data_IF_832226046303
#
_entry.id   IF_832226046303
#
_cell.length_a   1.000
_cell.length_b   1.000
_cell.length_c   1.000
_cell.angle_alpha   90.00
_cell.angle_beta   90.00
_cell.angle_gamma   90.00
#
_symmetry.space_group_name_H-M   'P 1'
#
loop_
_entity.id
_entity.type
_entity.pdbx_description
1 polymer ?
#
# COMPACT_ATOMS: atom_id res chain seq x y z
N UNK A 1 0.50 7.41 21.86
CA UNK A 1 0.02 6.69 22.90
C UNK A 1 0.38 5.27 22.24
N UNK A 2 -0.71 4.82 21.46
CA UNK A 2 -0.06 3.28 20.74
C UNK A 2 1.19 3.03 20.53
N UNK A 3 1.97 3.64 19.24
CA UNK A 3 3.28 3.77 19.35
C UNK A 3 4.48 2.97 20.44
N UNK A 4 4.18 4.01 21.48
CA UNK A 4 4.84 3.93 22.54
C UNK A 4 4.55 2.74 23.35
N UNK A 5 3.48 1.89 23.59
CA UNK A 5 2.78 0.78 23.85
C UNK A 5 3.43 -0.45 22.75
N UNK A 6 3.63 -0.13 21.86
CA UNK A 6 4.16 -1.27 20.58
C UNK A 6 5.77 -1.21 20.91
N UNK A 7 6.08 -0.26 21.53
CA UNK A 7 7.72 -0.19 21.84
C UNK A 7 8.64 -0.19 23.28
N UNK A 8 6.86 -0.48 23.77
CA UNK A 8 7.37 -0.58 25.66
C UNK A 8 7.30 -2.33 25.73
N UNK A 9 6.24 -3.05 24.88
CA UNK A 9 5.92 -4.21 25.04
C UNK A 9 7.22 -4.79 23.92
N UNK A 10 7.61 -4.76 23.26
CA UNK A 10 8.68 -4.73 22.06
C UNK A 10 10.13 -4.89 23.00
N UNK A 11 10.05 -3.67 24.29
CA UNK A 11 11.52 -3.88 24.99
C UNK A 11 11.59 -5.25 26.21
N UNK A 12 9.90 -5.09 26.44
CA UNK A 12 9.55 -6.06 27.82
C UNK A 12 9.81 -7.20 27.28
N UNK A 13 9.19 -7.51 25.71
CA UNK A 13 9.35 -8.72 25.13
C UNK A 13 10.78 -9.56 25.14
N UNK A 14 11.69 -8.77 24.71
CA UNK A 14 12.85 -8.76 24.50
C UNK A 14 13.84 -8.79 25.63
N UNK A 15 13.70 -8.57 26.66
CA UNK A 15 13.88 -8.55 28.19
C UNK A 15 13.78 -9.64 29.18
N UNK A 16 12.18 -10.83 28.43
CA UNK A 16 12.24 -12.06 28.63
C UNK A 16 13.03 -13.56 28.33
N UNK A 17 13.35 -13.37 27.33
CA UNK A 17 14.08 -14.40 26.57
C UNK A 17 14.93 -14.98 26.74
N UNK A 18 15.27 -15.99 27.27
CA UNK A 18 16.65 -16.01 27.09
C UNK A 18 17.54 -16.54 26.08
N UNK A 19 18.46 -15.57 25.97
CA UNK A 19 19.49 -15.45 24.72
C UNK A 19 20.64 -16.68 24.37
N UNK A 20 19.49 -17.48 23.15
CA UNK A 20 20.44 -19.06 23.35
C UNK A 20 20.29 -19.40 21.61
N UNK A 21 19.26 -19.19 21.26
CA UNK A 21 19.16 -19.06 20.04
C UNK A 21 18.88 -17.96 19.07
N UNK A 22 19.26 -16.94 18.94
CA UNK A 22 19.04 -15.86 17.94
C UNK A 22 19.41 -16.72 16.46
N UNK A 23 17.94 -16.51 16.00
CA UNK A 23 18.34 -16.94 14.47
C UNK A 23 19.13 -15.44 13.82
N UNK A 24 19.44 -16.32 12.60
CA UNK A 24 19.89 -14.82 12.08
C UNK A 24 18.72 -13.69 11.54
N UNK A 25 18.87 -12.49 11.87
CA UNK A 25 17.56 -12.06 12.00
C UNK A 25 18.71 -11.06 10.51
N UNK A 26 18.05 -11.64 9.52
CA UNK A 26 18.74 -10.51 8.47
C UNK A 26 18.65 -9.48 8.91
N UNK A 27 19.29 -7.86 8.69
CA UNK A 27 19.19 -6.86 8.93
C UNK A 27 17.45 -6.67 7.69
N UNK A 28 16.80 -5.24 7.95
CA UNK A 28 15.73 -4.90 7.64
C UNK A 28 16.17 -4.55 5.93
N UNK A 29 17.46 -4.96 4.82
CA UNK A 29 17.67 -4.71 3.50
C UNK A 29 16.53 -4.12 3.31
N UNK A 30 15.04 -5.17 2.82
CA UNK A 30 14.09 -4.45 1.99
C UNK A 30 13.61 -3.45 2.20
N UNK A 31 13.67 -2.89 3.73
CA UNK A 31 12.96 -1.86 4.20
C UNK A 31 14.21 -0.51 3.57
N UNK A 32 15.23 -0.90 3.83
CA UNK A 32 15.96 0.38 3.37
C UNK A 32 16.01 0.28 1.63
N UNK A 33 15.90 -0.92 1.42
CA UNK A 33 15.84 -0.47 -0.43
C UNK A 33 14.62 0.28 -0.89
N UNK A 34 13.23 0.06 -0.17
CA UNK A 34 11.95 0.73 -0.69
C UNK A 34 12.87 2.28 -0.27
N UNK A 35 12.80 2.50 1.18
CA UNK A 35 13.47 3.44 1.16
C UNK A 35 14.28 4.63 -0.03
N UNK A 36 14.69 4.04 -0.61
CA UNK A 36 15.86 4.13 -1.28
C UNK A 36 15.58 4.46 -2.30
N UNK A 37 14.71 3.29 -3.15
CA UNK A 37 13.87 3.71 -4.43
C UNK A 37 12.56 4.74 -4.21
N UNK A 38 12.06 4.70 -3.30
CA UNK A 38 10.86 6.61 -2.84
C UNK A 38 11.83 7.51 -2.73
N UNK A 39 12.75 7.70 -2.28
CA UNK A 39 14.32 9.07 -2.25
C UNK A 39 13.77 9.88 -3.25
N UNK A 40 14.42 9.13 -4.67
CA UNK A 40 14.54 9.70 -5.98
C UNK A 40 12.95 10.34 -6.45
N UNK A 41 12.27 9.63 -6.21
CA UNK A 41 10.75 10.14 -6.44
C UNK A 41 10.09 11.10 -5.61
N UNK A 42 10.78 11.32 -4.45
CA UNK A 42 9.87 12.20 -3.46
C UNK A 42 10.59 14.44 -4.05
N UNK A 43 12.33 14.11 -4.82
CA UNK A 43 12.68 15.08 -5.15
C UNK A 43 12.18 15.35 -6.72
N UNK A 44 11.26 14.54 -7.27
CA UNK A 44 11.06 15.17 -8.68
C UNK A 44 10.00 16.35 -8.74
N UNK A 45 10.46 17.20 -9.50
CA UNK A 45 10.01 18.62 -9.58
C UNK A 45 8.84 18.58 -10.54
N UNK A 46 7.99 19.29 -10.32
CA UNK A 46 6.92 20.02 -11.80
C UNK A 46 5.70 19.62 -10.50
N UNK A 47 4.48 20.42 -11.19
CA UNK A 47 3.23 19.91 -11.07
C UNK A 47 2.63 18.53 -10.32
N UNK A 48 3.30 17.37 -11.60
CA UNK A 48 3.17 15.86 -10.83
C UNK A 48 3.57 15.56 -9.87
N UNK A 49 5.44 16.34 -10.08
CA UNK A 49 6.11 16.27 -8.69
C UNK A 49 4.97 16.49 -7.01
N UNK A 50 4.68 17.18 -6.82
CA UNK A 50 3.86 17.55 -5.74
C UNK A 50 3.68 16.03 -5.28
N UNK A 51 2.11 15.84 -6.20
CA UNK A 51 1.06 14.44 -5.57
C UNK A 51 2.63 13.22 -5.70
N UNK A 52 3.18 12.72 -5.75
CA UNK A 52 4.25 11.83 -5.86
C UNK A 52 5.34 12.05 -4.81
N UNK A 53 5.66 13.33 -4.50
CA UNK A 53 6.05 13.81 -3.29
C UNK A 53 4.95 13.44 -1.71
N UNK A 54 3.82 13.68 -2.19
CA UNK A 54 3.31 13.29 -0.85
C UNK A 54 3.05 11.84 -0.63
N UNK A 55 2.56 11.08 -1.89
CA UNK A 55 2.52 9.64 -1.85
C UNK A 55 3.83 8.72 -1.36
N UNK A 56 5.13 9.38 -1.52
CA UNK A 56 6.43 9.06 -1.85
C UNK A 56 6.64 8.89 0.16
N UNK A 57 6.38 10.22 0.57
CA UNK A 57 6.61 10.49 2.14
C UNK A 57 5.85 9.65 2.65
N UNK A 58 4.40 8.96 2.60
CA UNK A 58 3.24 8.29 2.81
C UNK A 58 3.94 7.05 3.04
N UNK A 59 4.32 6.60 1.97
CA UNK A 59 4.20 5.33 1.49
C UNK A 59 5.80 4.94 2.30
N UNK A 60 6.76 6.11 2.70
CA UNK A 60 7.87 5.84 3.47
C UNK A 60 7.67 5.58 4.48
N UNK A 61 7.33 6.51 5.31
CA UNK A 61 6.76 6.56 6.60
C UNK A 61 6.01 5.20 7.21
N UNK A 62 4.80 4.96 6.04
CA UNK A 62 4.59 3.55 6.55
C UNK A 62 5.04 2.52 6.69
N UNK A 63 6.38 2.01 5.90
CA UNK A 63 7.34 1.26 5.75
C UNK A 63 8.42 1.11 6.71
N UNK A 64 8.82 2.44 7.24
CA UNK A 64 9.44 2.71 8.55
C UNK A 64 8.90 2.00 9.85
N UNK A 65 7.82 2.39 9.97
CA UNK A 65 6.96 2.11 10.87
C UNK A 65 6.29 0.75 10.63
N UNK A 66 6.39 -0.01 10.01
CA UNK A 66 5.72 -1.25 9.71
C UNK A 66 7.74 -2.42 10.23
N UNK A 67 8.23 -1.39 9.79
CA UNK A 67 9.48 -2.09 10.09
C UNK A 67 9.78 -2.34 11.32
N UNK A 68 9.60 -1.09 12.32
CA UNK A 68 9.95 -1.17 13.50
C UNK A 68 9.04 -1.78 14.84
N UNK A 69 7.69 -2.03 14.00
CA UNK A 69 6.69 -3.42 14.62
C UNK A 69 7.08 -4.43 14.20
N UNK A 70 7.36 -4.79 12.81
CA UNK A 70 8.13 -5.84 12.75
C UNK A 70 9.16 -6.56 13.24
N UNK A 71 10.09 -5.74 13.73
CA UNK A 71 11.24 -6.07 14.19
C UNK A 71 10.56 -6.50 16.01
N UNK A 72 9.73 -5.60 16.63
CA UNK A 72 9.09 -5.42 18.06
C UNK A 72 8.27 -6.57 18.23
N UNK A 73 7.25 -6.97 17.49
CA UNK A 73 5.85 -7.68 17.49
C UNK A 73 6.55 -8.78 17.20
N UNK A 74 7.10 -9.32 15.83
CA UNK A 74 7.39 -10.43 15.54
C UNK A 74 7.83 -11.32 16.48
N UNK A 75 9.31 -10.95 17.16
CA UNK A 75 9.55 -11.53 18.17
C UNK A 75 9.19 -12.02 19.50
N UNK A 76 7.93 -11.00 19.57
CA UNK A 76 7.41 -11.54 20.91
C UNK A 76 6.33 -12.20 20.29
N UNK A 77 5.28 -11.64 19.44
CA UNK A 77 4.54 -13.01 19.04
C UNK A 77 4.96 -14.54 18.60
N UNK A 78 6.19 -14.39 18.36
CA UNK A 78 7.06 -16.07 17.90
C UNK A 78 7.16 -16.47 19.26
N UNK A 79 7.91 -15.88 20.30
CA UNK A 79 8.05 -16.04 21.90
C UNK A 79 7.01 -16.64 21.94
N UNK A 80 5.69 -16.21 22.40
CA UNK A 80 4.59 -16.24 22.78
C UNK A 80 3.57 -17.54 22.19
N UNK A 81 3.38 -17.61 20.92
CA UNK A 81 2.57 -18.49 20.02
C UNK A 81 3.43 -19.81 19.75
N UNK A 82 4.68 -19.78 19.94
CA UNK A 82 5.22 -21.09 19.49
C UNK A 82 5.77 -22.04 21.40
N UNK A 83 4.98 -21.54 21.86
CA UNK A 83 5.90 -22.34 23.27
C UNK A 83 5.10 -23.67 23.63
N UNK A 84 4.22 -23.79 22.57
CA UNK A 84 3.24 -24.92 22.83
C UNK A 84 4.07 -25.94 21.76
N UNK A 85 4.79 -27.25 22.41
CA UNK A 85 5.68 -28.16 20.99
C UNK A 85 3.92 -28.50 20.98
N UNK A 86 4.64 -29.06 19.48
CA UNK A 86 2.94 -29.11 18.48
C UNK A 86 2.80 -30.88 18.71
N UNK A 87 2.09 -30.65 19.53
CA UNK A 87 1.67 -32.68 19.70
C UNK A 87 0.50 -32.70 18.43
N UNK A 88 0.59 -33.98 18.14
CA UNK A 88 -0.16 -34.54 17.32
C UNK A 88 -0.31 -33.61 15.90
N UNK A 89 0.25 -34.56 14.76
CA UNK A 89 -1.08 -34.04 13.44
C UNK A 89 -2.18 -34.48 12.96
N UNK A 90 -2.78 -33.50 12.84
CA UNK A 90 -4.37 -34.42 12.42
C UNK A 90 -4.22 -34.36 10.93
N UNK A 91 -4.91 -35.27 10.86
CA UNK A 91 -5.27 -35.54 9.12
C UNK A 91 -4.94 -34.26 7.88
N UNK A 92 -5.68 -33.20 8.83
CA UNK A 92 -5.43 -31.72 7.59
C UNK A 92 -4.24 -31.24 7.46
N UNK A 93 -3.03 -31.54 8.68
CA UNK A 93 -2.13 -30.99 9.00
C UNK A 93 -0.88 -32.22 7.44
N UNK A 94 -1.22 -33.06 7.61
CA UNK A 94 -0.70 -34.17 6.92
C UNK A 94 -0.70 -33.53 5.21
N UNK A 95 -2.21 -33.91 5.08
CA UNK A 95 -2.63 -33.14 3.93
C UNK A 95 -1.48 -32.07 3.41
N UNK A 96 -1.80 -30.41 3.99
CA UNK A 96 -0.83 -29.56 3.57
C UNK A 96 0.97 -29.08 3.64
N UNK A 97 1.06 -30.65 4.60
CA UNK A 97 2.48 -30.77 4.86
C UNK A 97 2.94 -31.42 3.12
N UNK A 98 1.88 -32.50 2.82
CA UNK A 98 2.14 -33.51 1.64
C UNK A 98 2.50 -32.13 0.43
N UNK A 99 1.32 -31.18 0.41
CA UNK A 99 1.28 -29.83 -0.58
C UNK A 99 2.54 -28.93 -0.84
N UNK A 100 3.34 -28.92 0.78
CA UNK A 100 4.22 -28.28 0.65
C UNK A 100 5.23 -28.24 0.39
N UNK A 101 5.64 -30.20 0.58
CA UNK A 101 6.62 -31.01 -0.09
C UNK A 101 6.53 -30.67 -1.18
N UNK A 102 5.38 -31.08 -1.91
CA UNK A 102 4.98 -31.33 -3.33
C UNK A 102 5.88 -30.11 -3.88
N UNK A 103 4.95 -28.84 -3.35
CA UNK A 103 5.53 -27.49 -3.93
C UNK A 103 7.30 -27.32 -3.74
N UNK A 104 7.79 -27.70 -2.70
CA UNK A 104 9.22 -27.44 -2.27
C UNK A 104 9.92 -28.59 -3.85
N UNK A 105 9.55 -29.51 -3.49
CA UNK A 105 10.27 -30.51 -4.74
C UNK A 105 10.12 -29.64 -6.38
N UNK A 106 8.96 -29.47 -6.48
CA UNK A 106 8.57 -28.86 -7.98
C UNK A 106 9.39 -27.65 -8.18
N UNK A 107 9.50 -26.98 -7.16
CA UNK A 107 10.45 -25.46 -6.94
C UNK A 107 11.89 -26.08 -7.40
N UNK A 108 12.27 -26.86 -6.59
CA UNK A 108 14.02 -27.39 -6.43
C UNK A 108 13.98 -28.19 -8.12
N UNK A 109 13.23 -28.45 -8.40
CA UNK A 109 13.27 -29.53 -9.96
C UNK A 109 13.25 -27.96 -10.68
N UNK A 110 12.28 -27.29 -10.61
CA UNK A 110 11.80 -26.44 -12.03
C UNK A 110 13.33 -25.53 -11.57
N UNK A 111 13.83 -25.53 -9.94
CA UNK A 111 15.22 -24.47 -10.33
C UNK A 111 16.44 -25.30 -10.87
N UNK A 112 16.65 -26.60 -10.87
CA UNK A 112 17.63 -27.37 -11.25
C UNK A 112 17.56 -27.24 -12.84
N UNK A 113 16.41 -27.85 -13.56
CA UNK A 113 16.18 -27.53 -15.12
C UNK A 113 16.75 -25.82 -15.17
N UNK A 114 16.11 -24.70 -14.74
CA UNK A 114 16.06 -23.49 -14.63
C UNK A 114 18.06 -23.21 -15.21
N UNK A 115 18.72 -23.69 -13.74
CA UNK A 115 19.96 -23.59 -13.87
C UNK A 115 21.17 -24.07 -14.76
N UNK A 116 20.63 -25.48 -15.38
CA UNK A 116 20.95 -26.44 -16.54
C UNK A 116 20.65 -25.85 -18.14
N UNK A 117 19.33 -25.36 -17.87
CA UNK A 117 19.16 -24.48 -19.58
C UNK A 117 19.49 -22.81 -19.22
N UNK A 118 20.87 -22.65 -19.00
CA UNK A 118 21.49 -21.03 -19.06
C UNK A 118 20.94 -20.39 -20.06
N UNK A 119 21.16 -20.46 -21.24
CA UNK A 119 20.92 -20.08 -22.38
C UNK A 119 19.19 -19.89 -22.74
N UNK A 120 18.37 -20.81 -22.47
CA UNK A 120 16.49 -20.38 -22.39
C UNK A 120 16.68 -19.48 -21.34
N UNK A 121 17.03 -19.55 -20.41
CA UNK A 121 16.79 -18.35 -19.34
C UNK A 121 16.81 -16.90 -19.56
N UNK A 122 18.48 -17.34 -20.05
CA UNK A 122 18.35 -15.97 -20.59
C UNK A 122 17.21 -14.99 -21.92
N UNK A 123 17.35 -15.79 -22.76
CA UNK A 123 16.17 -15.50 -24.08
C UNK A 123 15.07 -15.22 -23.50
N UNK A 124 14.54 -16.12 -22.41
CA UNK A 124 13.04 -15.58 -21.51
C UNK A 124 13.34 -14.50 -21.11
N UNK A 125 14.51 -14.61 -20.45
CA UNK A 125 14.85 -13.12 -19.71
C UNK A 125 14.78 -11.55 -20.59
N UNK A 126 15.34 -12.01 -21.56
CA UNK A 126 15.24 -10.96 -22.88
C UNK A 126 14.06 -10.45 -23.57
N UNK A 127 13.46 -11.70 -23.81
CA UNK A 127 12.01 -11.63 -23.87
C UNK A 127 10.96 -10.68 -23.18
N UNK A 128 11.31 -11.15 -21.94
CA UNK A 128 10.21 -10.53 -20.95
C UNK A 128 10.70 -9.27 -21.13
N UNK A 129 11.95 -8.58 -21.00
CA UNK A 129 12.58 -7.34 -21.08
C UNK A 129 12.35 -6.59 -22.59
N UNK A 130 11.86 -7.33 -23.79
CA UNK A 130 11.64 -6.17 -24.86
C UNK A 130 10.28 -6.60 -24.68
N UNK A 131 9.29 -7.45 -24.23
CA UNK A 131 8.11 -7.31 -23.97
C UNK A 131 7.55 -6.01 -23.21
N UNK A 132 8.25 -6.17 -22.05
CA UNK A 132 8.04 -4.91 -21.36
C UNK A 132 8.41 -3.50 -21.91
N UNK A 133 9.32 -3.50 -22.99
CA UNK A 133 9.68 -2.13 -23.47
C UNK A 133 8.91 -1.79 -24.62
N UNK A 134 8.40 -2.71 -25.46
CA UNK A 134 7.26 -2.93 -26.47
C UNK A 134 5.44 -2.43 -25.81
N UNK A 135 5.69 -2.96 -24.59
CA UNK A 135 3.97 -2.45 -23.77
C UNK A 135 4.32 -1.02 -23.43
N UNK A 136 5.55 -0.76 -23.28
CA UNK A 136 5.70 0.76 -22.30
C UNK A 136 5.95 1.91 -23.50
N UNK A 137 5.90 1.43 -24.84
CA UNK A 137 6.02 2.02 -25.96
C UNK A 137 4.18 2.24 -27.10
N UNK A 138 3.74 0.83 -26.34
CA UNK A 138 2.29 0.93 -26.93
C UNK A 138 1.12 1.23 -26.10
N UNK A 139 1.49 1.51 -24.82
CA UNK A 139 0.45 2.41 -23.55
C UNK A 139 0.45 3.86 -23.71
N UNK A 140 -0.90 4.46 -23.98
CA UNK A 140 -0.87 5.93 -23.92
C UNK A 140 -0.71 6.40 -22.42
N UNK A 141 0.11 7.71 -22.70
CA UNK A 141 0.43 8.17 -21.63
C UNK A 141 -0.26 8.95 -20.98
N UNK A 142 -1.69 8.31 -19.93
CA UNK A 142 -2.75 9.22 -19.63
C UNK A 142 -2.00 9.74 -18.60
N UNK A 143 -1.47 10.83 -17.88
CA UNK A 143 -1.67 11.41 -16.24
C UNK A 143 -2.38 11.27 -15.21
N UNK A 144 -3.55 11.23 -15.41
CA UNK A 144 -4.83 11.46 -14.84
C UNK A 144 -6.04 11.75 -15.78
N UNK A 145 -6.86 11.03 -15.33
CA UNK A 145 -8.36 11.08 -15.65
C UNK A 145 -8.35 12.59 -16.31
N UNK A 146 -9.06 13.09 -16.94
CA UNK A 146 -9.77 14.54 -17.26
C UNK A 146 -10.64 14.59 -16.41
N UNK A 147 -10.45 15.25 -14.89
CA UNK A 147 -11.93 15.35 -14.01
C UNK A 147 -12.13 16.78 -14.80
N UNK A 148 -13.03 16.32 -15.72
CA UNK A 148 -14.04 17.19 -16.10
C UNK A 148 -14.71 18.11 -15.28
N UNK A 149 -13.97 19.38 -15.58
CA UNK A 149 -14.55 20.36 -14.39
C UNK A 149 -15.47 21.46 -15.26
N UNK A 150 -15.61 21.11 -16.54
CA UNK A 150 -16.88 21.91 -17.15
C UNK A 150 -18.36 21.26 -16.65
N UNK A 151 -18.95 21.71 -16.50
CA UNK A 151 -20.39 21.20 -15.64
C UNK A 151 -20.78 20.65 -17.19
N UNK A 152 -20.55 21.40 -18.82
CA UNK A 152 -21.31 21.12 -20.06
C UNK A 152 -21.01 19.66 -20.60
N UNK A 153 -19.19 19.19 -19.93
CA UNK A 153 -18.72 17.67 -20.31
C UNK A 153 -18.89 17.06 -19.44
N UNK A 154 -19.62 16.85 -18.10
CA UNK A 154 -19.90 15.92 -16.94
C UNK A 154 -21.36 15.81 -17.33
N UNK A 155 -22.23 16.66 -17.60
CA UNK A 155 -24.12 16.37 -18.67
C UNK A 155 -23.24 15.01 -19.50
N UNK A 156 -22.35 14.88 -20.74
CA UNK A 156 -22.43 13.90 -21.54
C UNK A 156 -22.10 12.64 -20.97
N UNK A 157 -20.76 12.74 -20.32
CA UNK A 157 -20.46 11.67 -19.71
C UNK A 157 -21.30 10.76 -18.71
N UNK A 158 -21.89 11.53 -17.44
CA UNK A 158 -22.70 10.99 -16.65
C UNK A 158 -24.36 10.76 -16.83
N UNK A 159 -25.21 11.36 -17.47
CA UNK A 159 -26.31 11.96 -17.97
C UNK A 159 -26.80 12.48 -16.24
N UNK A 160 -25.99 13.08 -15.35
CA UNK A 160 -26.30 13.54 -14.50
C UNK A 160 -25.96 15.29 -14.47
N UNK A 161 -26.90 16.51 -14.51
CA UNK A 161 -26.85 17.67 -14.75
C UNK A 161 -26.64 18.16 -13.27
N UNK A 162 -25.48 18.00 -12.72
CA UNK A 162 -24.84 18.34 -11.53
C UNK A 162 -24.99 20.17 -11.58
N UNK A 163 -26.22 20.75 -10.95
CA UNK A 163 -26.76 22.11 -11.04
C UNK A 163 -25.64 22.69 -9.38
N UNK A 164 -25.08 23.58 -9.52
CA UNK A 164 -24.26 24.12 -8.96
C UNK A 164 -25.02 24.98 -7.89
N UNK A 165 -26.54 25.14 -8.00
CA UNK A 165 -27.12 26.41 -7.63
C UNK A 165 -27.50 25.17 -5.37
N UNK A 166 -27.42 23.85 -5.13
CA UNK A 166 -27.90 23.26 -4.36
C UNK A 166 -26.73 23.41 -3.05
N UNK A 167 -25.28 23.87 -3.47
CA UNK A 167 -24.65 23.70 -2.04
C UNK A 167 -24.36 24.87 -1.63
N UNK A 168 -24.81 25.63 -2.00
CA UNK A 168 -24.71 27.33 -1.13
C UNK A 168 -25.66 27.71 -0.52
N UNK A 169 -27.15 26.73 -0.17
CA UNK A 169 -28.48 27.33 0.62
C UNK A 169 -27.96 26.00 1.59
N UNK A 170 -27.05 26.81 2.73
CA UNK A 170 -27.03 25.88 4.01
C UNK A 170 -26.41 26.78 5.17
N UNK A 171 -25.37 27.47 4.52
CA UNK A 171 -24.33 27.81 5.59
C UNK A 171 -24.59 29.53 5.83
N UNK A 172 -25.49 29.93 5.29
CA UNK A 172 -25.77 32.00 5.19
C UNK A 172 -27.39 32.02 5.38
N UNK A 173 -27.64 32.07 6.45
CA UNK A 173 -29.23 32.94 6.90
C UNK A 173 -30.05 32.32 7.60
N UNK A 174 -29.63 31.51 8.93
CA UNK A 174 -30.27 31.73 10.35
C UNK A 174 -29.84 32.71 11.39
N UNK A 175 -29.41 33.67 11.21
CA UNK A 175 -29.28 34.82 11.57
C UNK A 175 -30.57 36.07 11.47
N UNK A 176 -31.32 35.76 12.71
CA UNK A 176 -32.34 36.92 12.61
C UNK A 176 -32.67 38.88 12.60
N UNK A 177 -33.89 39.01 11.89
CA UNK A 177 -34.46 40.06 12.59
C UNK A 177 -36.07 40.07 11.93
N UNK A 178 -37.05 39.69 12.57
CA UNK A 178 -38.20 40.14 12.13
C UNK A 178 -38.73 41.77 11.72
N UNK A 179 -39.85 42.07 10.69
CA UNK A 179 -40.01 43.18 10.63
C UNK A 179 -39.95 44.15 9.38
N UNK A 180 -40.59 44.91 8.57
CA UNK A 180 -40.63 45.67 7.23
C UNK A 180 -40.09 45.17 6.49
N UNK A 181 -40.90 44.79 5.22
CA UNK A 181 -41.45 45.93 4.59
C UNK A 181 -42.68 45.28 3.80
N UNK A 182 -43.96 45.30 4.84
CA UNK A 182 -44.96 45.70 4.07
C UNK A 182 -44.49 47.34 4.22
N UNK A 183 -46.07 47.95 3.08
CA UNK A 183 -45.85 49.24 2.64
C UNK A 183 -45.17 49.82 1.62
N UNK A 184 -44.65 49.29 0.53
CA UNK A 184 -44.42 50.12 -0.52
C UNK A 184 -44.79 49.41 -1.89
N UNK A 185 -45.79 49.96 -2.50
CA UNK A 185 -46.67 50.32 -3.91
C UNK A 185 -47.05 48.82 -4.14
N UNK A 186 -48.40 48.93 -4.08
CA UNK A 186 -49.52 49.66 -4.62
C UNK A 186 -49.23 49.96 -6.30
N UNK A 187 -49.39 49.64 -6.90
CA UNK A 187 -50.16 50.39 -8.31
C UNK A 187 -50.13 49.46 -9.60
N UNK A 188 -51.06 49.00 -10.21
CA UNK A 188 -51.67 48.32 -11.35
C UNK A 188 -51.53 47.04 -11.78
#
# INVERSE_FOLDING_TARGET
MLNLLIVLFGVVGYLQLPVRELPDVDPPIVTITLVAVFLPIAFQTGSTGILYREFAVATAGAVVISAFVALTLTPALCARALTKPAEKHGFPYNALEWIFTFIERRYVSLLGFSLRHKFLIVLVGLGVLAGTVKLFTLLPREFLPDVVNDPVQTVLVTGVEFNPVDVSVDFQSNGGNPDSEDLVSLKK
#
